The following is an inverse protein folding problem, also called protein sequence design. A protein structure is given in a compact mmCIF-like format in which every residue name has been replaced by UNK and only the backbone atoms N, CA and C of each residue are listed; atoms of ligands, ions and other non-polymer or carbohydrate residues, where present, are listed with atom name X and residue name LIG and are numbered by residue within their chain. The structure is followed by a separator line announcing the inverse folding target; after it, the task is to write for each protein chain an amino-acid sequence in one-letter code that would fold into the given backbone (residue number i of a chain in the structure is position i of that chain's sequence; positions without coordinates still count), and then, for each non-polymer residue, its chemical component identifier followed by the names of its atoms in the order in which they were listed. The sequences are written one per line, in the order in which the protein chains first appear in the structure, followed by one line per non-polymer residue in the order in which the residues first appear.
data_IF_101786739753
#
_entry.id   IF_101786739753
#
_cell.length_a   1.000
_cell.length_b   1.000
_cell.length_c   1.000
_cell.angle_alpha   90.00
_cell.angle_beta   90.00
_cell.angle_gamma   90.00
#
_symmetry.space_group_name_H-M   'P 1'
#
loop_
_entity.id
_entity.type
_entity.pdbx_description
1 polymer ?
#
# COMPACT_ATOMS: atom_id res chain seq x y z
N UNK A 1 23.07 -26.77 -48.08
CA UNK A 1 22.12 -26.94 -47.19
C UNK A 1 22.49 -26.40 -45.77
N UNK A 2 21.79 -25.48 -45.71
CA UNK A 2 22.30 -25.01 -44.11
C UNK A 2 22.24 -25.31 -43.08
N UNK A 3 23.49 -25.86 -42.61
CA UNK A 3 23.10 -26.38 -41.42
C UNK A 3 22.77 -25.69 -40.46
N UNK A 4 21.28 -25.06 -39.70
CA UNK A 4 20.77 -24.34 -38.85
C UNK A 4 21.42 -25.04 -37.30
N UNK A 5 22.43 -25.22 -36.38
CA UNK A 5 23.09 -25.76 -36.06
C UNK A 5 22.13 -26.08 -34.75
N UNK A 6 21.86 -27.07 -34.55
CA UNK A 6 21.16 -27.54 -32.85
C UNK A 6 21.56 -26.88 -31.95
N UNK A 7 22.60 -26.39 -32.12
CA UNK A 7 23.37 -25.78 -30.72
C UNK A 7 22.60 -24.04 -30.34
N UNK A 8 22.24 -23.36 -31.76
CA UNK A 8 22.06 -22.36 -31.53
C UNK A 8 20.70 -22.22 -30.84
N UNK A 9 19.60 -23.09 -30.91
CA UNK A 9 18.06 -22.98 -30.74
C UNK A 9 18.24 -23.10 -28.91
N UNK A 10 19.59 -24.47 -28.69
CA UNK A 10 19.44 -24.82 -27.02
C UNK A 10 19.86 -23.26 -26.33
N UNK A 11 20.96 -22.63 -26.60
CA UNK A 11 21.56 -21.84 -26.36
C UNK A 11 20.40 -19.96 -26.03
N UNK A 12 19.62 -20.11 -27.07
CA UNK A 12 18.19 -19.04 -27.02
C UNK A 12 17.76 -19.72 -26.11
N UNK A 13 17.24 -21.32 -26.23
CA UNK A 13 16.23 -21.59 -24.89
C UNK A 13 17.08 -20.97 -23.66
N UNK A 14 18.08 -21.81 -23.56
CA UNK A 14 18.75 -21.22 -22.28
C UNK A 14 18.63 -19.80 -21.62
N UNK A 15 19.27 -19.06 -22.78
CA UNK A 15 19.05 -17.29 -22.28
C UNK A 15 17.55 -17.38 -21.79
N UNK A 16 16.59 -17.11 -22.70
CA UNK A 16 15.09 -17.09 -22.02
C UNK A 16 14.61 -17.53 -21.27
N UNK A 17 14.98 -18.84 -20.15
CA UNK A 17 14.73 -19.02 -19.20
C UNK A 17 15.73 -18.51 -18.06
N UNK A 18 16.89 -18.11 -18.24
CA UNK A 18 17.43 -17.27 -17.71
C UNK A 18 16.41 -15.84 -17.37
N UNK A 19 15.91 -15.11 -18.73
CA UNK A 19 15.37 -14.05 -18.07
C UNK A 19 14.14 -14.12 -17.62
N UNK A 20 13.58 -15.58 -17.89
CA UNK A 20 12.16 -15.82 -17.11
C UNK A 20 12.25 -16.04 -15.82
N UNK A 21 13.47 -16.74 -15.17
CA UNK A 21 13.69 -16.93 -13.86
C UNK A 21 13.82 -16.00 -13.32
N UNK A 22 14.89 -14.66 -13.38
CA UNK A 22 15.23 -13.38 -13.37
C UNK A 22 14.21 -12.82 -13.02
N UNK A 23 13.07 -12.63 -14.10
CA UNK A 23 12.00 -11.81 -14.03
C UNK A 23 10.70 -12.23 -12.86
N UNK A 24 10.81 -13.69 -12.60
CA UNK A 24 10.10 -14.30 -11.85
C UNK A 24 10.54 -13.81 -10.32
N UNK A 25 11.93 -14.10 -9.95
CA UNK A 25 12.48 -13.81 -8.91
C UNK A 25 12.33 -11.80 -8.38
N UNK A 26 12.20 -11.26 -9.82
CA UNK A 26 11.99 -10.06 -9.41
C UNK A 26 10.55 -9.58 -9.16
N UNK A 27 9.41 -9.97 -9.93
CA UNK A 27 8.08 -10.28 -9.30
C UNK A 27 7.89 -10.35 -8.24
N UNK A 28 8.68 -12.14 -7.34
CA UNK A 28 8.59 -12.37 -6.22
C UNK A 28 9.34 -11.25 -5.17
N UNK A 29 10.58 -10.68 -5.37
CA UNK A 29 10.98 -9.48 -4.16
C UNK A 29 10.15 -8.26 -4.65
N UNK A 30 9.44 -7.74 -5.22
CA UNK A 30 8.57 -6.72 -5.23
C UNK A 30 7.36 -7.02 -4.91
N UNK A 31 6.81 -8.16 -4.85
CA UNK A 31 5.52 -8.70 -4.36
C UNK A 31 6.09 -9.03 -2.61
N UNK A 32 7.20 -9.44 -1.81
CA UNK A 32 7.65 -9.11 -1.10
C UNK A 32 7.82 -7.55 -0.05
N UNK A 33 8.44 -6.83 -0.80
CA UNK A 33 8.43 -5.46 -0.58
C UNK A 33 7.54 -4.86 -0.27
N UNK A 34 6.15 -5.21 -0.67
CA UNK A 34 5.04 -4.24 -0.50
C UNK A 34 4.15 -5.38 0.35
N UNK A 35 4.37 -6.32 1.23
CA UNK A 35 3.71 -7.36 1.97
C UNK A 35 3.12 -6.62 3.31
N UNK A 36 2.08 -6.95 3.69
CA UNK A 36 2.20 -5.97 5.34
C UNK A 36 2.87 -6.50 6.09
N UNK A 37 3.31 -7.15 6.16
CA UNK A 37 4.41 -7.42 7.04
C UNK A 37 6.30 -6.65 7.23
N UNK A 38 6.27 -6.05 5.99
CA UNK A 38 7.27 -5.35 5.57
C UNK A 38 6.69 -3.88 5.80
N UNK A 39 5.72 -3.38 5.21
CA UNK A 39 5.02 -2.14 5.45
C UNK A 39 4.38 -1.99 6.99
N UNK A 40 4.51 -3.15 7.97
CA UNK A 40 4.39 -2.68 9.52
C UNK A 40 5.67 -2.63 10.03
N UNK A 41 6.56 -3.33 9.49
CA UNK A 41 8.30 -2.98 9.92
C UNK A 41 8.08 -1.50 9.77
N UNK A 42 8.25 -0.63 8.34
CA UNK A 42 8.57 0.21 8.24
C UNK A 42 7.76 1.48 9.44
N UNK A 43 6.11 1.21 9.39
CA UNK A 43 5.58 1.89 10.30
C UNK A 43 6.18 1.91 12.09
N UNK A 44 6.34 0.81 12.20
CA UNK A 44 7.31 0.44 14.04
C UNK A 44 8.87 1.29 13.64
N UNK A 45 9.02 1.39 12.64
CA UNK A 45 10.44 1.94 12.52
C UNK A 45 10.67 3.96 12.34
N UNK A 46 8.95 4.46 12.07
CA UNK A 46 9.04 5.43 12.13
C UNK A 46 9.12 6.52 12.99
N UNK A 47 10.25 7.76 12.84
CA UNK A 47 9.81 8.18 14.15
C UNK A 47 8.62 9.03 14.55
N UNK A 48 8.01 9.36 15.50
CA UNK A 48 7.13 9.68 15.77
C UNK A 48 5.60 9.40 15.73
N UNK A 49 5.70 8.05 15.69
CA UNK A 49 4.61 7.48 15.75
C UNK A 49 4.77 6.22 16.89
N UNK A 50 3.31 6.91 17.79
CA UNK A 50 3.12 6.15 19.03
C UNK A 50 2.14 4.34 18.59
N UNK A 51 3.12 3.80 19.21
CA UNK A 51 2.94 2.16 18.94
C UNK A 51 1.14 1.88 19.27
N UNK A 52 0.59 1.38 18.68
CA UNK A 52 -1.27 1.33 19.35
C UNK A 52 -2.04 3.08 19.40
N UNK A 53 -1.39 3.76 19.45
CA UNK A 53 -2.34 5.10 19.09
C UNK A 53 -3.07 5.49 17.62
N UNK A 54 -3.96 6.56 17.65
CA UNK A 54 -5.14 6.48 16.91
C UNK A 54 -4.19 6.09 14.85
N UNK A 55 -3.65 6.70 15.00
CA UNK A 55 -2.86 7.50 13.87
C UNK A 55 -2.35 6.19 13.53
N UNK A 56 -1.70 5.19 14.41
CA UNK A 56 -0.62 3.88 14.40
C UNK A 56 -2.02 2.53 13.78
N UNK A 57 -2.94 2.83 14.50
CA UNK A 57 -4.32 1.56 14.17
C UNK A 57 -5.09 2.31 12.81
N UNK A 58 -4.99 3.57 12.16
CA UNK A 58 -5.27 3.52 11.21
C UNK A 58 -4.83 3.54 10.44
N UNK A 59 -3.37 3.06 10.04
CA UNK A 59 -2.55 3.10 9.33
C UNK A 59 -2.60 1.59 9.01
N UNK A 60 -2.58 0.83 9.88
CA UNK A 60 -2.47 -0.92 10.02
C UNK A 60 -4.17 -1.31 9.09
N UNK A 61 -5.10 -0.36 9.63
CA UNK A 61 -6.37 -0.68 8.44
C UNK A 61 -6.39 0.07 7.37
N UNK A 62 -5.66 0.89 6.99
CA UNK A 62 -5.18 1.56 5.74
C UNK A 62 -4.34 0.75 4.76
N UNK A 63 -3.47 -0.06 5.32
CA UNK A 63 -2.57 -1.28 4.61
C UNK A 63 -2.99 -2.55 4.63
N UNK A 64 -4.66 -2.87 4.91
CA UNK A 64 -5.62 -3.79 3.87
C UNK A 64 -5.65 -3.87 2.40
N UNK A 65 -5.55 -2.44 2.16
CA UNK A 65 -5.50 -1.87 0.42
C UNK A 65 -4.41 -2.16 -0.11
N UNK A 66 -4.02 -3.45 -1.22
CA UNK A 66 -2.86 -3.07 -1.57
C UNK A 66 -2.05 -2.01 -2.45
N UNK A 67 -2.90 -1.06 -2.62
CA UNK A 67 -2.68 0.28 -3.78
C UNK A 67 -2.25 0.92 -2.67
N UNK A 68 -2.89 1.29 -0.91
CA UNK A 68 -2.61 1.78 -0.19
C UNK A 68 -0.84 1.70 0.02
N UNK A 69 -0.76 0.72 0.32
CA UNK A 69 0.92 -0.31 0.55
C UNK A 69 1.78 0.25 -0.26
N UNK A 70 1.63 0.34 -1.56
CA UNK A 70 2.04 0.63 -2.65
C UNK A 70 2.75 1.90 -2.37
N UNK A 71 1.92 2.92 -2.34
CA UNK A 71 2.14 4.31 -2.37
C UNK A 71 2.88 4.68 -1.39
N UNK A 72 2.72 3.80 0.31
CA UNK A 72 3.14 4.37 1.70
C UNK A 72 4.70 3.70 1.32
N UNK A 73 4.71 2.61 0.93
CA UNK A 73 6.47 1.84 0.43
C UNK A 73 7.23 2.56 -0.11
N UNK A 74 6.35 3.27 -1.38
CA UNK A 74 7.05 3.98 -2.67
C UNK A 74 7.53 5.56 -2.23
N UNK A 75 7.03 5.94 -0.88
CA UNK A 75 7.32 7.47 -0.20
C UNK A 75 8.51 7.25 0.21
N UNK A 76 9.66 6.59 0.58
CA UNK A 76 11.11 6.38 0.93
C UNK A 76 11.38 7.28 2.04
N UNK A 77 10.77 8.17 2.38
CA UNK A 77 11.58 9.14 3.42
C UNK A 77 10.05 9.33 4.43
N UNK A 78 10.63 9.33 5.85
CA UNK A 78 10.02 8.64 7.04
C UNK A 78 8.65 10.19 7.32
N UNK A 79 9.09 11.40 6.71
CA UNK A 79 8.41 12.90 6.91
C UNK A 79 7.19 12.34 5.94
N UNK A 80 7.71 12.25 4.64
CA UNK A 80 6.37 12.11 4.15
C UNK A 80 5.16 11.30 4.19
N UNK A 81 6.23 10.12 5.01
CA UNK A 81 4.88 8.96 5.09
C UNK A 81 4.24 9.45 6.33
N UNK A 82 4.88 10.12 7.23
CA UNK A 82 4.12 10.55 7.92
C UNK A 82 2.78 11.39 7.51
N UNK A 83 3.52 12.68 6.94
CA UNK A 83 2.49 13.48 6.21
C UNK A 83 1.77 12.85 5.58
N UNK A 84 1.62 11.88 4.49
CA UNK A 84 0.19 11.18 3.88
C UNK A 84 -0.32 10.64 4.98
N UNK A 85 -0.47 9.87 5.82
CA UNK A 85 -0.73 9.41 6.94
C UNK A 85 -1.73 10.22 7.49
N UNK A 86 -1.09 11.50 8.19
CA UNK A 86 -1.88 12.84 8.63
C UNK A 86 -3.28 13.18 7.61
N UNK A 87 -2.66 13.38 6.73
CA UNK A 87 -3.18 13.56 5.75
C UNK A 87 -4.62 12.80 5.48
N UNK A 88 -4.24 11.03 5.24
CA UNK A 88 -5.44 10.88 5.30
C UNK A 88 -6.39 10.08 6.32
N UNK A 89 -5.75 10.63 7.10
CA UNK A 89 -6.47 10.32 8.63
C UNK A 89 -7.35 11.25 8.97
N UNK A 90 -7.18 12.80 8.62
CA UNK A 90 -7.99 13.91 8.57
C UNK A 90 -9.16 13.77 7.71
N UNK A 91 -8.68 13.33 6.46
CA UNK A 91 -9.93 13.12 5.16
C UNK A 91 -11.15 11.99 5.71
N UNK A 92 -10.34 11.19 6.62
CA UNK A 92 -11.56 9.84 6.92
C UNK A 92 -12.27 10.46 8.47
N UNK A 93 -11.65 11.27 9.50
CA UNK A 93 -12.22 11.61 10.50
C UNK A 93 -12.94 13.08 9.48
N UNK A 94 -12.61 13.75 8.79
CA UNK A 94 -13.91 14.68 8.18
C UNK A 94 -14.88 13.93 7.28
N UNK A 95 -14.70 12.91 7.01
CA UNK A 95 -16.03 12.19 6.16
C UNK A 95 -16.94 11.55 7.15
N UNK A 96 -16.70 11.13 8.46
CA UNK A 96 -17.17 10.70 9.49
C UNK A 96 -18.05 11.88 10.17
N UNK A 97 -17.22 13.25 10.79
CA UNK A 97 -17.75 14.33 11.04
C UNK A 97 -19.29 14.90 10.10
N UNK A 98 -18.69 15.04 8.72
CA UNK A 98 -19.68 15.38 7.96
C UNK A 98 -21.06 14.79 8.01
N UNK A 99 -21.03 13.02 7.58
CA UNK A 99 -21.68 12.32 8.08
C UNK A 99 -22.91 12.07 9.47
N UNK A 100 -21.91 12.87 10.44
CA UNK A 100 -22.56 12.50 11.39
C UNK A 100 -23.83 14.32 12.07
N UNK A 101 -22.77 15.31 11.31
CA UNK A 101 -23.69 16.16 11.13
C UNK A 101 -24.71 16.51 10.46
N UNK A 102 -24.56 15.75 9.03
CA UNK A 102 -25.82 15.40 8.21
C UNK A 102 -27.01 14.68 9.09
N UNK A 103 -26.25 13.84 9.47
CA UNK A 103 -27.51 12.78 10.36
C UNK A 103 -28.19 13.82 11.59
N UNK A 104 -27.56 14.07 12.30
CA UNK A 104 -27.69 15.20 13.36
C UNK A 104 -28.83 16.37 12.92
N UNK A 105 -28.54 16.90 11.53
CA UNK A 105 -28.93 18.05 11.00
C UNK A 105 -30.32 17.04 10.73
N UNK A 106 -30.56 16.30 9.81
CA UNK A 106 -31.51 15.79 9.84
C UNK A 106 -32.42 15.20 11.01
N UNK A 107 -32.22 14.57 12.26
CA UNK A 107 -32.97 14.13 13.54
C UNK A 107 -33.22 15.59 13.87
N UNK A 108 -32.48 17.00 14.00
CA UNK A 108 -32.69 18.16 14.56
C UNK A 108 -34.23 18.41 13.32
N UNK A 109 -34.27 18.15 12.26
CA UNK A 109 -35.12 18.78 11.52
C UNK A 109 -36.58 17.99 12.16
N UNK A 110 -36.18 16.74 12.35
CA UNK A 110 -37.37 15.55 12.16
C UNK A 110 -37.66 15.98 14.17
N UNK A 111 -37.33 16.09 14.87
CA UNK A 111 -37.76 16.65 16.26
C UNK A 111 -38.91 18.26 16.17
N UNK A 112 -38.13 19.40 15.45
CA UNK A 112 -38.79 20.25 15.46
C UNK A 112 -40.16 20.14 14.74
N UNK A 113 -40.82 19.19 14.31
CA UNK A 113 -42.23 19.19 13.41
C UNK A 113 -43.21 18.30 14.69
N UNK A 114 -42.45 17.94 15.58
CA UNK A 114 -43.76 17.27 16.86
C UNK A 114 -43.90 18.41 17.75
#
# INVERSE_FOLDING_TARGET
MKKTRPIVIFEQIGRLADVVETRSRNIETARKENSIAEVIKILNSLPRIEKGGDLYLFATRLFIMKEKREIFASLEEPELMLTWLKNKHTLDHDSMVVSLKECLDFLRRKVMLD
#
